data_IF_602150697718
#
_entry.id   IF_602150697718
#
_cell.length_a   1.000
_cell.length_b   1.000
_cell.length_c   1.000
_cell.angle_alpha   90.00
_cell.angle_beta   90.00
_cell.angle_gamma   90.00
#
_symmetry.space_group_name_H-M   'P 1'
#
loop_
_entity.id
_entity.type
_entity.pdbx_description
1 polymer ?
#
# COMPACT_ATOMS: atom_id res chain seq x y z
N UNK A 1 19.22 -25.71 3.76
CA UNK A 1 18.21 -24.26 3.79
C UNK A 1 19.61 -23.90 4.68
N UNK A 2 20.03 -22.22 3.99
CA UNK A 2 21.29 -21.55 4.59
C UNK A 2 21.16 -20.94 5.73
N UNK A 3 22.06 -20.44 6.86
CA UNK A 3 21.56 -20.13 8.11
C UNK A 3 21.08 -18.60 7.83
N UNK A 4 21.24 -17.67 6.54
CA UNK A 4 21.13 -16.82 6.11
C UNK A 4 19.95 -16.49 5.90
N UNK A 5 18.95 -17.25 5.21
CA UNK A 5 17.49 -17.15 4.95
C UNK A 5 17.15 -17.39 6.49
N UNK A 6 17.28 -18.20 7.41
CA UNK A 6 16.65 -18.23 8.65
C UNK A 6 16.62 -17.18 9.45
N UNK A 7 17.96 -16.23 9.92
CA UNK A 7 18.15 -15.33 10.27
C UNK A 7 17.27 -13.51 9.91
N UNK A 8 17.09 -13.80 8.15
CA UNK A 8 16.29 -12.85 7.31
C UNK A 8 15.26 -12.76 7.89
N UNK A 9 14.69 -10.85 7.40
CA UNK A 9 13.37 -10.95 7.27
C UNK A 9 12.54 -10.39 6.25
N UNK A 10 11.49 -11.12 6.17
CA UNK A 10 10.63 -10.90 4.97
C UNK A 10 9.76 -9.96 4.90
N UNK A 11 9.09 -8.83 4.04
CA UNK A 11 7.64 -7.95 3.83
C UNK A 11 6.90 -9.11 3.23
N UNK A 12 5.86 -9.47 3.85
CA UNK A 12 4.88 -10.30 3.41
C UNK A 12 3.47 -9.76 3.11
N UNK A 13 2.79 -9.40 1.91
CA UNK A 13 1.81 -9.22 1.66
C UNK A 13 1.00 -10.13 1.56
N UNK A 14 -0.16 -10.25 2.78
CA UNK A 14 -1.02 -11.16 3.20
C UNK A 14 -2.74 -10.78 2.55
N UNK A 15 -3.17 -11.53 2.46
CA UNK A 15 -4.94 -11.57 2.07
C UNK A 15 -4.93 -10.72 0.77
N UNK A 16 -4.22 -10.53 -0.03
CA UNK A 16 -4.63 -9.70 -0.74
C UNK A 16 -6.08 -10.13 -1.83
N UNK A 17 -6.68 -9.03 -1.52
CA UNK A 17 -8.08 -9.02 -2.43
C UNK A 17 -8.33 -8.21 -3.77
N UNK A 18 -7.41 -6.97 -3.22
CA UNK A 18 -7.36 -5.42 -4.05
C UNK A 18 -6.10 -4.74 -4.01
N UNK A 19 -5.81 -3.51 -4.16
CA UNK A 19 -4.83 -2.40 -3.72
C UNK A 19 -5.18 -1.64 -2.58
N UNK A 20 -6.95 -2.34 -2.30
CA UNK A 20 -7.43 -1.28 -1.02
C UNK A 20 -7.43 -2.00 -0.18
N UNK A 21 -7.15 -3.88 0.01
CA UNK A 21 -7.34 -4.64 1.11
C UNK A 21 -6.34 -5.65 1.00
N UNK A 22 -5.37 -5.53 1.75
CA UNK A 22 -4.42 -6.29 2.05
C UNK A 22 -3.56 -6.00 3.37
N UNK A 23 -2.75 -7.15 3.82
CA UNK A 23 -2.28 -6.53 5.06
C UNK A 23 -0.85 -6.68 5.01
N UNK A 24 0.08 -6.27 5.88
CA UNK A 24 1.46 -5.91 5.45
C UNK A 24 2.01 -6.94 6.43
N UNK A 25 2.63 -7.71 6.76
CA UNK A 25 3.53 -8.24 7.79
C UNK A 25 5.36 -8.46 7.61
N UNK A 26 5.56 -8.45 8.93
CA UNK A 26 7.32 -8.73 9.00
C UNK A 26 7.40 -9.84 9.36
N UNK A 27 7.70 -10.81 9.07
CA UNK A 27 8.12 -12.44 9.53
C UNK A 27 9.48 -12.92 9.14
N UNK A 28 10.16 -13.83 9.90
CA UNK A 28 11.34 -14.33 9.37
C UNK A 28 11.02 -15.33 8.51
N UNK A 29 12.28 -14.65 7.28
CA UNK A 29 11.55 -15.52 6.09
C UNK A 29 12.05 -17.03 6.24
N UNK A 30 12.80 -17.41 6.73
CA UNK A 30 12.68 -18.84 7.34
C UNK A 30 11.39 -19.48 7.54
N UNK A 31 10.30 -18.89 8.51
CA UNK A 31 9.05 -19.10 8.99
C UNK A 31 8.38 -19.08 7.86
N UNK A 32 8.05 -18.01 6.87
CA UNK A 32 7.44 -17.64 5.74
C UNK A 32 7.52 -18.82 4.70
N UNK A 33 9.17 -18.99 4.37
CA UNK A 33 9.31 -20.01 3.55
C UNK A 33 8.81 -21.47 4.25
N UNK A 34 8.85 -22.00 4.97
CA UNK A 34 8.14 -23.22 5.74
C UNK A 34 6.58 -23.10 5.43
N UNK A 35 6.11 -21.79 6.17
CA UNK A 35 4.51 -21.70 5.57
C UNK A 35 4.42 -21.27 4.12
N UNK A 36 4.89 -21.59 3.60
CA UNK A 36 4.33 -21.14 2.01
C UNK A 36 5.63 -22.37 1.06
N UNK A 37 5.84 -23.23 1.60
CA UNK A 37 6.85 -23.88 0.74
C UNK A 37 6.58 -24.44 -0.40
N UNK A 38 4.79 -24.78 -0.55
CA UNK A 38 4.36 -24.83 -1.93
C UNK A 38 4.59 -23.74 -3.09
N UNK A 39 4.69 -23.12 -2.40
CA UNK A 39 4.78 -21.82 -3.74
C UNK A 39 6.02 -21.65 -4.32
N UNK A 40 7.13 -22.13 -3.22
CA UNK A 40 8.13 -21.86 -3.93
C UNK A 40 8.39 -23.25 -4.89
N UNK A 41 8.09 -24.13 -4.08
CA UNK A 41 8.60 -25.85 -5.02
C UNK A 41 8.01 -26.04 -6.02
N UNK A 42 6.30 -25.23 -6.16
CA UNK A 42 5.20 -26.10 -7.00
C UNK A 42 4.70 -24.97 -7.77
N UNK A 43 5.14 -24.00 -7.93
CA UNK A 43 5.08 -22.41 -8.21
C UNK A 43 3.30 -22.05 -8.33
N UNK A 44 2.74 -22.43 -7.00
CA UNK A 44 1.50 -22.35 -6.90
C UNK A 44 1.25 -21.60 -5.53
N UNK A 45 0.56 -20.45 -5.94
CA UNK A 45 0.32 -19.74 -4.83
C UNK A 45 -1.03 -20.15 -4.24
N UNK A 46 -1.10 -20.80 -3.57
CA UNK A 46 -2.54 -21.54 -2.54
C UNK A 46 -3.21 -20.55 -1.78
N UNK A 47 -2.27 -19.38 -1.51
CA UNK A 47 -2.92 -18.32 -0.32
C UNK A 47 -2.54 -17.19 -0.44
N UNK A 48 -2.75 -16.09 -0.55
CA UNK A 48 -2.54 -14.97 -1.39
C UNK A 48 -1.83 -14.08 -0.92
N UNK A 49 -0.71 -14.79 -0.45
CA UNK A 49 0.94 -14.39 0.19
C UNK A 49 1.75 -13.59 -0.85
N UNK A 50 1.93 -12.49 -1.10
CA UNK A 50 3.11 -12.21 -1.97
C UNK A 50 4.22 -11.90 -0.92
N UNK A 51 5.42 -12.33 -1.56
CA UNK A 51 6.58 -11.65 -0.96
C UNK A 51 7.29 -10.31 -1.78
N UNK A 52 7.25 -9.12 -0.82
CA UNK A 52 7.89 -7.92 -1.56
C UNK A 52 8.98 -7.34 -1.16
N UNK A 53 9.71 -8.25 -0.16
CA UNK A 53 11.26 -8.26 -0.28
C UNK A 53 11.98 -8.75 1.38
N UNK A 54 12.65 -9.21 0.70
CA UNK A 54 13.77 -10.07 1.59
C UNK A 54 14.85 -8.84 2.29
N UNK A 55 15.45 -8.94 3.88
CA UNK A 55 16.38 -7.81 4.51
C UNK A 55 16.94 -8.64 5.63
N UNK A 56 18.40 -8.33 5.70
CA UNK A 56 19.03 -8.82 6.91
C UNK A 56 18.83 -7.98 7.84
N UNK A 57 18.07 -7.32 8.28
CA UNK A 57 17.65 -6.02 9.04
C UNK A 57 15.98 -6.38 9.62
N UNK A 58 15.63 -6.03 10.84
CA UNK A 58 14.29 -6.41 11.17
C UNK A 58 14.06 -4.70 10.99
N UNK A 59 14.46 -3.66 11.32
CA UNK A 59 14.06 -2.11 11.11
C UNK A 59 13.94 -1.64 9.46
N UNK A 60 14.89 -2.91 8.27
CA UNK A 60 14.54 -2.21 7.37
C UNK A 60 13.28 -2.60 6.85
N UNK A 61 12.69 -3.84 7.15
CA UNK A 61 11.73 -4.39 6.58
C UNK A 61 10.66 -3.96 7.07
N UNK A 62 10.63 -3.61 8.61
CA UNK A 62 9.75 -2.56 8.72
C UNK A 62 9.63 -1.40 8.51
N UNK A 63 10.33 -0.79 8.22
CA UNK A 63 10.57 0.85 7.17
C UNK A 63 9.81 0.68 5.81
N UNK A 64 9.95 -0.87 5.26
CA UNK A 64 9.14 -0.62 4.08
C UNK A 64 7.91 -1.12 4.08
N UNK A 65 7.17 -1.32 5.49
CA UNK A 65 6.12 -2.24 5.55
C UNK A 65 5.25 -0.99 5.72
N UNK A 66 5.92 -0.21 7.11
CA UNK A 66 5.54 1.30 6.90
C UNK A 66 5.21 1.91 5.64
N UNK A 67 6.31 1.95 4.48
CA UNK A 67 5.78 3.20 3.25
C UNK A 67 4.91 2.53 3.52
N UNK A 68 4.79 0.69 2.63
CA UNK A 68 3.85 0.40 1.67
C UNK A 68 2.31 0.82 2.49
N UNK A 69 1.97 0.37 4.21
CA UNK A 69 1.05 0.83 4.69
C UNK A 69 0.46 2.08 4.18
N UNK A 70 1.57 3.16 4.56
CA UNK A 70 1.25 4.92 4.21
C UNK A 70 1.07 4.82 2.31
N UNK A 71 1.82 4.42 1.13
CA UNK A 71 1.25 4.09 0.61
C UNK A 71 -0.29 3.87 0.05
N UNK A 72 -0.95 3.07 0.67
CA UNK A 72 -2.18 2.40 0.88
C UNK A 72 -3.15 3.14 1.34
N UNK A 73 -2.57 3.87 2.70
CA UNK A 73 -3.77 4.87 3.05
C UNK A 73 -3.63 6.63 2.01
N UNK A 74 -2.67 6.68 1.37
CA UNK A 74 -2.78 8.02 0.56
C UNK A 74 -3.62 7.23 -0.51
N UNK A 75 -3.68 6.38 -0.99
CA UNK A 75 -3.92 6.16 -2.59
C UNK A 75 -5.64 5.88 -2.28
N UNK A 76 -6.26 5.25 -1.22
CA UNK A 76 -7.34 5.28 -0.62
C UNK A 76 -8.03 6.56 -0.23
N UNK A 77 -7.05 7.32 -0.02
CA UNK A 77 -7.50 8.73 0.26
C UNK A 77 -7.54 9.36 -1.12
N UNK A 78 -7.19 9.27 -1.96
CA UNK A 78 -6.83 10.31 -3.93
C UNK A 78 -7.81 9.29 -4.86
N UNK A 79 -8.03 8.31 -4.40
CA UNK A 79 -9.39 7.58 -4.99
C UNK A 79 -11.25 8.03 -3.89
N UNK A 80 -10.90 8.11 -2.95
CA UNK A 80 -11.87 8.75 -2.07
C UNK A 80 -12.66 10.00 -2.68
N UNK A 81 -11.30 11.12 -2.85
CA UNK A 81 -11.49 12.51 -3.46
C UNK A 81 -12.37 12.52 -4.47
N UNK A 82 -13.46 12.96 -4.24
CA UNK A 82 -14.22 13.00 -5.87
C UNK A 82 -13.74 14.24 -6.97
N UNK A 83 -13.71 13.96 -7.99
CA UNK A 83 -13.04 15.17 -9.11
C UNK A 83 -13.72 15.99 -8.98
N UNK A 84 -13.49 16.63 -7.51
CA UNK A 84 -13.76 17.92 -7.25
C UNK A 84 -12.96 18.98 -7.99
N UNK A 85 -12.82 18.82 -9.18
CA UNK A 85 -11.65 19.73 -9.58
C UNK A 85 -12.23 20.04 -11.42
N UNK A 86 -14.01 19.30 -11.05
CA UNK A 86 -14.12 19.63 -12.32
C UNK A 86 -15.95 20.84 -12.52
N UNK A 87 -15.99 21.57 -11.31
CA UNK A 87 -17.22 22.12 -10.68
C UNK A 87 -16.17 23.46 -9.94
N UNK A 88 -15.58 24.08 -10.43
CA UNK A 88 -15.76 25.88 -9.60
C UNK A 88 -15.24 26.64 -11.17
N UNK A 89 -15.63 26.33 -11.81
CA UNK A 89 -15.33 27.57 -13.07
C UNK A 89 -16.57 27.88 -13.62
N UNK A 90 -17.86 28.54 -12.89
CA UNK A 90 -18.72 29.47 -13.35
C UNK A 90 -18.81 30.42 -12.36
N UNK A 91 -18.52 32.05 -12.53
CA UNK A 91 -18.98 32.78 -12.16
C UNK A 91 -18.23 33.56 -11.26
N UNK A 92 -16.52 34.24 -11.47
CA UNK A 92 -16.56 35.29 -10.91
C UNK A 92 -17.02 36.62 -12.48
N UNK A 93 -18.79 36.83 -11.62
CA UNK A 93 -18.80 37.95 -12.35
C UNK A 93 -18.38 39.27 -11.40
N UNK A 94 -18.23 40.29 -11.85
CA UNK A 94 -18.02 41.91 -10.98
C UNK A 94 -19.24 41.95 -10.48
N UNK A 95 -19.27 43.26 -9.19
CA UNK A 95 -20.27 43.70 -8.47
C UNK A 95 -20.99 44.60 -9.76
N UNK A 96 -21.94 44.34 -9.77
CA UNK A 96 -22.59 45.27 -10.16
C UNK A 96 -22.69 46.99 -9.48
N UNK A 97 -22.35 47.94 -10.39
CA UNK A 97 -22.21 49.88 -9.37
C UNK A 97 -24.00 49.68 -9.38
N UNK A 98 -24.24 50.44 -8.31
CA UNK A 98 -25.55 50.07 -7.88
C UNK A 98 -25.79 52.22 -8.61
N UNK A 99 -26.60 51.98 -9.74
CA UNK A 99 -27.18 53.51 -9.76
C UNK A 99 -28.26 54.37 -9.20
N UNK A 100 -28.33 54.32 -8.10
CA UNK A 100 -29.05 55.51 -7.16
C UNK A 100 -28.22 56.29 -6.47
N UNK A 101 -27.47 57.19 -7.31
CA UNK A 101 -27.10 58.13 -6.52
C UNK A 101 -27.59 59.81 -7.69
N UNK A 102 -28.80 60.14 -8.01
CA UNK A 102 -28.85 61.01 -8.35
C UNK A 102 -31.10 61.16 -8.27
#
# INVERSE_FOLDING_TARGET
MSDALSRAFAVVVNRYRSPRNYTVTVERAGEMVAKNVGLFSDGFAGEAHLLVGLFDNEADAWALAHKLQRTRTTMLALLRTPAAMGASSSQLAPPALDPSDS
#
